data_IF_042251009620
#
_entry.id   IF_042251009620
#
_cell.length_a   1.000
_cell.length_b   1.000
_cell.length_c   1.000
_cell.angle_alpha   90.00
_cell.angle_beta   90.00
_cell.angle_gamma   90.00
#
_symmetry.space_group_name_H-M   'P 1'
#
loop_
_entity.id
_entity.type
_entity.pdbx_description
1 polymer ?
#
# COMPACT_ATOMS: atom_id res chain seq x y z
N UNK A 1 5.89 -8.99 -3.61
CA UNK A 1 4.69 -7.82 -3.61
C UNK A 1 4.82 -7.37 -4.90
N UNK A 2 5.70 -7.63 -5.76
CA UNK A 2 5.48 -6.91 -7.46
C UNK A 2 4.73 -8.18 -7.92
N UNK A 3 4.47 -9.05 -8.09
CA UNK A 3 2.91 -9.86 -8.53
C UNK A 3 1.85 -9.48 -8.12
N UNK A 4 1.75 -9.28 -6.75
CA UNK A 4 0.56 -8.86 -6.51
C UNK A 4 -0.20 -7.73 -6.22
N UNK A 5 0.64 -6.80 -6.61
CA UNK A 5 0.37 -5.10 -7.27
C UNK A 5 0.34 -5.23 -9.12
N UNK A 6 0.87 -5.68 -9.79
CA UNK A 6 0.28 -6.22 -10.93
C UNK A 6 -0.65 -6.87 -11.34
N UNK A 7 -1.17 -7.79 -10.72
CA UNK A 7 -2.78 -8.73 -10.16
C UNK A 7 -3.82 -7.45 -10.05
N UNK A 8 -3.50 -6.84 -8.85
CA UNK A 8 -4.87 -5.49 -8.67
C UNK A 8 -4.53 -4.44 -9.76
N UNK A 9 -3.37 -4.37 -10.04
CA UNK A 9 -3.32 -3.46 -11.49
C UNK A 9 -4.36 -4.14 -12.71
N UNK A 10 -3.67 -5.08 -12.94
CA UNK A 10 -4.91 -5.82 -13.94
C UNK A 10 -5.67 -6.05 -14.04
N UNK A 11 -6.70 -6.39 -12.52
CA UNK A 11 -8.27 -6.71 -12.72
C UNK A 11 -8.79 -5.17 -12.33
N UNK A 12 -8.33 -4.00 -12.20
CA UNK A 12 -8.82 -2.87 -12.18
C UNK A 12 -8.90 -2.59 -13.77
N UNK A 13 -7.69 -2.59 -14.66
CA UNK A 13 -7.93 -2.24 -15.96
C UNK A 13 -8.99 -2.88 -16.39
N UNK A 14 -9.15 -4.13 -16.31
CA UNK A 14 -9.87 -5.08 -16.89
C UNK A 14 -11.20 -4.47 -16.67
N UNK A 15 -11.60 -4.53 -15.45
CA UNK A 15 -12.70 -3.85 -14.99
C UNK A 15 -13.37 -2.16 -15.79
N UNK A 16 -12.33 -1.75 -15.69
CA UNK A 16 -12.64 -0.08 -16.54
C UNK A 16 -12.35 -1.01 -18.45
N UNK A 17 -11.78 -1.71 -18.84
CA UNK A 17 -11.96 -1.58 -20.38
C UNK A 17 -10.12 -1.34 -20.95
N UNK A 18 -9.60 -0.76 -19.96
CA UNK A 18 -8.37 -0.38 -20.24
C UNK A 18 -7.11 -1.46 -20.76
N UNK A 19 -6.44 -1.43 -21.73
CA UNK A 19 -4.92 -1.84 -21.59
C UNK A 19 -4.58 -2.09 -20.49
N UNK A 20 -3.67 -3.33 -20.49
CA UNK A 20 -2.85 -3.74 -19.67
C UNK A 20 -1.74 -2.98 -19.56
N UNK A 21 -1.16 -2.60 -20.06
CA UNK A 21 0.35 -1.50 -20.59
C UNK A 21 -0.35 -0.36 -19.87
N UNK A 22 -1.47 0.30 -19.71
CA UNK A 22 -1.59 1.49 -18.80
C UNK A 22 -1.11 1.63 -17.62
N UNK A 23 -0.81 2.63 -17.31
CA UNK A 23 -0.05 2.99 -15.64
C UNK A 23 -1.27 2.88 -14.44
N UNK A 24 -1.38 2.00 -13.14
CA UNK A 24 -1.93 1.68 -12.30
C UNK A 24 -1.58 3.06 -11.02
N UNK A 25 -0.78 3.63 -11.34
CA UNK A 25 -0.89 4.27 -10.00
C UNK A 25 -1.55 5.28 -9.73
N UNK A 26 -1.81 6.08 -11.13
CA UNK A 26 -2.73 7.52 -10.72
C UNK A 26 -4.56 6.35 -10.50
N UNK A 27 -4.36 5.55 -11.56
CA UNK A 27 -5.92 5.04 -11.37
C UNK A 27 -6.33 4.52 -10.28
N UNK A 28 -5.53 3.69 -9.58
CA UNK A 28 -5.49 3.04 -8.08
C UNK A 28 -6.15 4.68 -7.24
N UNK A 29 -5.05 5.62 -6.97
CA UNK A 29 -5.35 7.03 -6.36
C UNK A 29 -6.86 7.72 -6.99
N UNK A 30 -7.36 7.60 -7.92
CA UNK A 30 -8.38 7.83 -9.11
C UNK A 30 -9.55 7.58 -7.82
N UNK A 31 -9.34 6.43 -8.05
CA UNK A 31 -10.54 4.73 -7.38
C UNK A 31 -10.47 5.50 -5.91
N UNK A 32 -9.50 5.47 -4.87
CA UNK A 32 -9.32 5.70 -3.90
C UNK A 32 -8.78 4.34 -3.28
N UNK A 33 -8.09 3.44 -3.55
CA UNK A 33 -8.00 1.93 -3.84
C UNK A 33 -6.27 2.22 -3.15
N UNK A 34 -6.20 1.93 -1.88
CA UNK A 34 -4.74 1.54 -1.51
C UNK A 34 -4.38 0.72 -1.99
N UNK A 35 -2.60 0.89 -2.10
CA UNK A 35 -1.66 -0.42 -3.17
C UNK A 35 -1.77 -1.12 -1.53
N UNK A 36 -1.63 -3.32 -2.24
CA UNK A 36 -1.65 -3.91 -1.44
C UNK A 36 -0.13 -3.89 -0.28
N UNK A 37 0.92 -3.41 -0.83
CA UNK A 37 2.49 -3.36 0.02
C UNK A 37 1.79 -2.26 0.79
N UNK A 38 0.77 -1.18 0.68
CA UNK A 38 0.97 -0.34 2.04
C UNK A 38 -0.13 -1.25 3.33
N UNK A 39 -1.06 -1.60 2.48
CA UNK A 39 -1.76 -2.31 3.86
C UNK A 39 -1.07 -3.55 4.29
N UNK A 40 0.13 -4.47 3.56
CA UNK A 40 0.77 -5.44 4.52
C UNK A 40 1.58 -4.57 5.24
N UNK A 41 2.10 -3.60 4.86
CA UNK A 41 3.42 -2.56 5.83
C UNK A 41 2.61 -2.37 6.85
N UNK A 42 0.96 -1.69 6.99
CA UNK A 42 0.79 -1.33 7.86
C UNK A 42 -0.22 -2.70 8.59
N UNK A 43 -0.14 -3.49 7.91
CA UNK A 43 -0.56 -4.54 9.10
C UNK A 43 0.29 -5.43 9.79
N UNK A 44 1.60 -4.91 9.25
CA UNK A 44 2.95 -5.36 9.78
C UNK A 44 3.55 -4.63 10.91
N UNK A 45 3.14 -3.47 10.54
CA UNK A 45 3.37 -2.77 11.88
C UNK A 45 2.14 -2.79 13.21
N UNK A 46 1.13 -2.65 12.62
CA UNK A 46 -0.47 -3.34 13.71
C UNK A 46 0.11 -4.26 14.29
N UNK A 47 0.51 -5.25 13.66
CA UNK A 47 0.34 -6.64 14.54
C UNK A 47 1.97 -6.47 15.58
N UNK A 48 2.95 -5.82 15.17
CA UNK A 48 4.34 -5.75 15.43
C UNK A 48 4.08 -4.66 17.19
N UNK A 49 2.79 -3.92 16.73
CA UNK A 49 2.51 -3.07 18.05
C UNK A 49 1.82 -3.79 19.22
N UNK A 50 0.81 -4.32 18.44
CA UNK A 50 -0.10 -4.98 19.26
C UNK A 50 0.69 -6.65 20.00
N UNK A 51 1.86 -6.93 19.52
CA UNK A 51 2.27 -8.28 20.39
C UNK A 51 3.21 -7.55 21.81
N UNK A 52 3.40 -6.06 21.39
CA UNK A 52 4.25 -5.66 22.43
C UNK A 52 3.58 -5.17 23.94
N UNK A 53 1.94 -5.08 23.47
CA UNK A 53 0.79 -4.66 24.06
C UNK A 53 0.41 -5.56 24.77
N UNK A 54 0.60 -7.08 24.64
CA UNK A 54 -0.23 -8.22 25.16
C UNK A 54 0.77 -9.00 25.62
N UNK A 55 0.80 -9.74 26.83
CA UNK A 55 1.65 -10.87 27.04
C UNK A 55 1.47 -12.27 26.48
N UNK A 56 2.16 -12.25 25.42
CA UNK A 56 1.87 -13.44 25.06
C UNK A 56 3.72 -13.99 24.87
N UNK A 57 3.62 -15.63 24.15
CA UNK A 57 4.88 -16.35 23.96
C UNK A 57 4.74 -15.45 22.37
N UNK A 58 4.42 -14.92 21.83
CA UNK A 58 5.08 -14.04 20.45
C UNK A 58 5.14 -12.56 21.43
N UNK A 59 5.39 -12.17 22.40
CA UNK A 59 5.80 -10.83 23.09
C UNK A 59 7.20 -11.59 23.49
N UNK A 60 7.54 -12.59 23.75
CA UNK A 60 8.93 -13.23 24.51
C UNK A 60 9.42 -13.37 24.05
N UNK A 61 9.12 -13.78 22.88
CA UNK A 61 9.95 -14.30 21.28
C UNK A 61 10.27 -12.72 20.92
N UNK A 62 9.35 -11.76 20.46
CA UNK A 62 9.56 -10.28 19.96
C UNK A 62 10.47 -10.00 20.51
N UNK A 63 10.84 -9.99 22.00
CA UNK A 63 11.38 -9.00 23.11
C UNK A 63 12.78 -9.87 23.17
N UNK A 64 13.49 -11.38 22.89
CA UNK A 64 14.21 -11.64 22.69
C UNK A 64 15.19 -11.55 21.44
N UNK A 65 13.95 -11.19 20.23
CA UNK A 65 14.59 -10.83 19.00
C UNK A 65 15.09 -9.05 19.17
N UNK A 66 14.37 -8.50 19.97
CA UNK A 66 14.98 -7.00 19.92
C UNK A 66 15.59 -7.02 20.60
N UNK A 67 16.06 -7.40 21.66
CA UNK A 67 17.38 -7.70 23.03
C UNK A 67 18.18 -8.31 21.91
N UNK A 68 18.24 -8.64 20.84
CA UNK A 68 19.59 -9.41 20.06
C UNK A 68 19.67 -8.16 18.72
N UNK A 69 18.84 -7.71 18.51
CA UNK A 69 18.94 -6.21 17.68
C UNK A 69 19.85 -5.55 18.16
N UNK A 70 19.34 -4.89 19.42
CA UNK A 70 20.01 -3.87 20.42
C UNK A 70 21.37 -4.38 20.57
N UNK A 71 21.97 -5.17 20.96
CA UNK A 71 22.48 -6.16 21.58
C UNK A 71 23.89 -6.30 19.66
N UNK A 72 22.91 -6.72 19.26
CA UNK A 72 24.03 -6.68 17.93
C UNK A 72 23.78 -6.10 16.50
N UNK A 73 22.95 -5.32 16.83
CA UNK A 73 22.26 -4.62 15.67
C UNK A 73 22.14 -5.73 14.04
N UNK A 74 21.59 -6.82 14.24
CA UNK A 74 21.31 -7.90 13.36
C UNK A 74 20.30 -8.39 13.60
N UNK A 75 19.41 -8.51 12.25
CA UNK A 75 18.13 -8.71 12.48
C UNK A 75 17.79 -10.73 11.79
N UNK A 76 16.59 -11.39 12.37
CA UNK A 76 16.54 -12.59 11.73
C UNK A 76 16.08 -12.91 10.60
N UNK A 77 16.53 -12.58 9.03
CA UNK A 77 15.90 -12.67 7.78
C UNK A 77 14.60 -13.28 8.13
N UNK A 78 13.37 -12.76 7.65
CA UNK A 78 12.24 -13.06 7.46
C UNK A 78 10.91 -12.78 8.68
N UNK A 79 11.80 -12.60 9.68
CA UNK A 79 11.11 -12.49 10.99
C UNK A 79 9.89 -11.09 10.53
N UNK A 80 9.18 -11.08 12.41
CA UNK A 80 8.55 -9.42 11.59
C UNK A 80 9.35 -8.22 12.16
N UNK A 81 10.42 -8.56 13.14
CA UNK A 81 11.14 -7.57 13.11
C UNK A 81 12.05 -6.95 12.16
N UNK A 82 12.60 -8.08 11.15
CA UNK A 82 13.16 -7.81 9.98
C UNK A 82 12.64 -7.23 9.12
N UNK A 83 11.25 -7.22 8.82
CA UNK A 83 10.31 -6.97 7.82
C UNK A 83 10.38 -4.91 8.74
N UNK A 84 9.62 -4.81 9.86
CA UNK A 84 10.09 -3.50 10.29
C UNK A 84 10.97 -2.77 10.20
N UNK A 85 12.39 -3.27 10.73
CA UNK A 85 13.50 -2.95 10.35
C UNK A 85 14.31 -2.60 8.84
N UNK A 86 13.55 -3.30 7.70
CA UNK A 86 13.55 -3.44 6.24
C UNK A 86 12.61 -1.96 6.10
N UNK A 87 11.54 -1.57 5.88
CA UNK A 87 10.69 -0.55 6.55
C UNK A 87 11.24 1.04 6.69
N UNK A 88 12.15 0.79 7.31
CA UNK A 88 13.50 2.00 7.67
C UNK A 88 12.39 2.00 9.03
N UNK A 89 11.47 1.46 9.43
CA UNK A 89 11.11 2.12 10.81
C UNK A 89 11.91 1.45 11.95
N UNK A 90 11.79 2.32 13.02
CA UNK A 90 12.04 2.07 14.70
C UNK A 90 11.48 0.87 15.40
N UNK A 91 12.27 -0.11 15.13
CA UNK A 91 11.63 -1.36 16.20
C UNK A 91 11.30 -0.42 17.71
N UNK A 92 12.27 -0.53 18.63
CA UNK A 92 12.02 0.10 19.13
C UNK A 92 11.35 1.16 19.97
N UNK A 93 10.96 2.11 18.66
CA UNK A 93 9.94 3.29 18.80
C UNK A 93 8.60 2.86 18.80
N UNK A 94 8.60 1.83 17.53
CA UNK A 94 7.23 1.29 17.49
C UNK A 94 6.74 0.07 18.84
N UNK A 95 7.52 -0.83 19.08
CA UNK A 95 7.26 -1.33 20.37
C UNK A 95 6.44 -0.73 21.62
N UNK A 96 7.65 0.42 22.14
CA UNK A 96 7.14 0.95 23.29
C UNK A 96 6.60 2.65 23.00
N UNK A 97 6.27 3.26 21.91
CA UNK A 97 5.48 4.29 21.72
C UNK A 97 4.20 3.60 20.74
N UNK A 98 3.45 3.22 21.32
CA UNK A 98 1.98 3.20 20.57
C UNK A 98 1.42 4.20 19.88
N UNK A 99 2.05 4.69 18.36
CA UNK A 99 1.45 5.31 17.71
C UNK A 99 0.63 4.61 16.81
N UNK A 100 -0.72 5.50 16.78
CA UNK A 100 -1.91 5.18 15.43
C UNK A 100 -1.20 4.83 14.55
N UNK A 101 -1.38 3.74 13.81
CA UNK A 101 -0.28 3.36 11.95
C UNK A 101 -2.18 4.78 11.31
N UNK A 102 -0.99 5.28 10.67
CA UNK A 102 -2.29 6.35 10.33
C UNK A 102 -2.48 5.81 8.48
N UNK A 103 -3.70 5.40 8.60
CA UNK A 103 -4.32 5.11 7.08
C UNK A 103 -3.31 6.08 5.87
N UNK A 104 -2.79 5.39 4.93
CA UNK A 104 -2.22 6.16 4.12
C UNK A 104 -2.86 6.81 3.29
N UNK A 105 -3.58 8.43 3.67
CA UNK A 105 -4.21 9.28 3.11
C UNK A 105 -4.08 9.69 2.10
N UNK A 106 -4.80 8.65 0.35
CA UNK A 106 -4.25 9.10 -0.63
C UNK A 106 -4.79 10.25 -1.50
N UNK A 107 -4.44 11.21 -0.48
CA UNK A 107 -4.81 12.89 -1.00
C UNK A 107 -3.60 13.43 -1.62
N UNK A 108 -2.68 13.16 -1.90
CA UNK A 108 -1.89 13.87 -2.98
C UNK A 108 -2.92 14.15 -4.48
N UNK A 109 -3.38 15.68 -3.77
CA UNK A 109 -4.13 16.40 -4.72
C UNK A 109 -3.19 16.83 -6.06
N UNK A 110 -3.64 16.23 -7.07
CA UNK A 110 -2.65 15.76 -8.07
C UNK A 110 -4.21 15.94 -9.72
N UNK A 111 -3.73 17.17 -10.21
CA UNK A 111 -4.76 17.62 -11.10
C UNK A 111 -5.21 16.06 -12.06
N UNK A 112 -4.19 15.26 -12.45
CA UNK A 112 -4.35 14.37 -13.28
C UNK A 112 -5.08 13.60 -12.23
N UNK A 113 -5.03 12.95 -11.33
CA UNK A 113 -5.93 11.76 -10.08
C UNK A 113 -7.13 12.49 -10.34
N UNK A 114 -7.60 13.46 -10.23
CA UNK A 114 -8.69 14.31 -10.11
C UNK A 114 -9.64 14.27 -11.46
N UNK A 115 -8.52 14.73 -12.68
CA UNK A 115 -9.43 14.70 -14.02
C UNK A 115 -9.13 13.17 -14.37
N UNK A 116 -8.46 12.42 -14.46
CA UNK A 116 -9.21 10.59 -14.07
C UNK A 116 -10.79 10.51 -13.29
N UNK A 117 -10.59 11.13 -12.35
CA UNK A 117 -11.42 10.44 -11.42
C UNK A 117 -12.88 11.07 -11.96
N UNK A 118 -13.11 12.40 -12.31
CA UNK A 118 -13.66 13.08 -12.78
C UNK A 118 -14.56 12.45 -13.85
N UNK A 119 -13.42 12.13 -14.70
CA UNK A 119 -13.78 11.20 -16.17
C UNK A 119 -14.93 9.50 -15.41
N UNK A 120 -13.91 8.93 -14.58
CA UNK A 120 -14.55 7.76 -14.41
C UNK A 120 -16.09 7.88 -13.67
N UNK A 121 -16.46 8.88 -12.97
CA UNK A 121 -17.40 9.39 -12.62
C UNK A 121 -18.79 9.65 -13.15
N UNK A 122 -18.35 10.04 -14.55
CA UNK A 122 -19.16 9.84 -15.86
C UNK A 122 -20.11 9.03 -16.23
N UNK A 123 -21.95 9.45 -16.33
CA UNK A 123 -22.57 8.15 -16.95
C UNK A 123 -22.34 8.00 -18.16
N UNK A 124 -21.10 8.35 -19.09
CA UNK A 124 -20.74 8.44 -20.73
C UNK A 124 -19.37 7.44 -20.47
N UNK A 125 -18.64 7.17 -19.33
CA UNK A 125 -17.52 6.33 -19.39
C UNK A 125 -18.17 4.76 -19.67
N UNK A 126 -19.03 4.09 -19.40
CA UNK A 126 -19.18 2.82 -19.53
C UNK A 126 -19.73 2.82 -21.21
N UNK A 127 -19.80 3.81 -21.97
CA UNK A 127 -19.96 3.50 -23.36
C UNK A 127 -19.03 3.30 -23.79
N UNK A 128 -18.08 2.28 -24.20
CA UNK A 128 -17.04 2.01 -25.20
C UNK A 128 -16.93 3.03 -26.28
N UNK A 129 -15.71 3.14 -26.30
CA UNK A 129 -15.29 4.58 -27.20
C UNK A 129 -15.91 6.09 -26.89
N UNK A 130 -16.38 6.36 -26.01
CA UNK A 130 -16.54 7.68 -25.56
C UNK A 130 -15.83 8.65 -25.40
N UNK A 131 -15.66 9.91 -25.34
CA UNK A 131 -14.88 11.14 -25.28
C UNK A 131 -13.91 10.94 -24.04
N UNK A 132 -14.68 10.46 -22.67
CA UNK A 132 -14.43 10.36 -21.72
C UNK A 132 -13.86 9.14 -21.27
N UNK A 133 -14.09 8.09 -22.41
CA UNK A 133 -12.70 6.36 -21.74
C UNK A 133 -11.96 6.95 -22.53
N UNK A 134 -11.64 7.23 -24.58
CA UNK A 134 -10.25 7.83 -24.81
C UNK A 134 -9.44 8.84 -23.76
N UNK A 135 -9.91 9.78 -23.31
CA UNK A 135 -9.43 10.69 -22.47
C UNK A 135 -8.49 9.74 -22.03
N UNK A 136 -9.38 9.21 -20.61
CA UNK A 136 -8.65 8.28 -19.31
C UNK A 136 -7.58 7.02 -19.80
N UNK A 137 -8.30 6.46 -21.12
CA UNK A 137 -7.15 5.55 -22.05
C UNK A 137 -6.02 6.46 -22.21
N UNK A 138 -5.86 7.64 -22.99
CA UNK A 138 -4.77 8.27 -23.08
C UNK A 138 -3.86 8.95 -22.02
N UNK A 139 -4.98 9.58 -20.40
CA UNK A 139 -4.27 9.72 -19.52
C UNK A 139 -3.16 8.80 -18.92
N UNK A 140 -3.89 7.42 -18.89
CA UNK A 140 -3.10 6.23 -18.07
C UNK A 140 -2.12 5.82 -18.79
N UNK A 141 -1.93 5.93 -20.49
CA UNK A 141 -0.97 5.57 -21.74
C UNK A 141 0.11 6.32 -21.07
N UNK A 142 0.20 7.64 -21.20
CA UNK A 142 0.72 9.16 -21.18
C UNK A 142 2.63 8.69 -19.96
N UNK A 143 1.11 8.27 -18.85
CA UNK A 143 2.45 8.44 -17.30
C UNK A 143 3.25 7.38 -17.74
#
# INVERSE_FOLDING_TARGET
MRQLESVQGSLIKQSLGLSKLSHNTALLKALNIEKIEDIVNRNVLSLYNRIFKVESPAHRLMQHLLSRFIFYGKTVPGTLLDRVVSMGESPTKRAFNSQHVPKTSVTNNDGLVDSIRHLLFTDNFTKPYSHEHLLVHLLTTAL
#
